data_IF_366981031680
#
_entry.id   IF_366981031680
#
_cell.length_a   1.000
_cell.length_b   1.000
_cell.length_c   1.000
_cell.angle_alpha   90.00
_cell.angle_beta   90.00
_cell.angle_gamma   90.00
#
_symmetry.space_group_name_H-M   'P 1'
#
loop_
_entity.id
_entity.type
_entity.pdbx_description
1 polymer ?
#
# COMPACT_ATOMS: atom_id res chain seq x y z
N UNK A 1 -5.94 1.45 -90.25
CA UNK A 1 -6.56 1.84 -89.51
C UNK A 1 -6.84 0.56 -88.02
N UNK A 2 -5.84 1.16 -87.33
CA UNK A 2 -5.72 1.29 -85.94
C UNK A 2 -6.56 1.35 -85.02
N UNK A 3 -6.34 0.13 -83.92
CA UNK A 3 -5.42 0.31 -83.09
C UNK A 3 -5.54 1.39 -81.92
N UNK A 4 -5.85 1.48 -80.86
CA UNK A 4 -5.38 2.31 -80.08
C UNK A 4 -6.20 1.98 -78.30
N UNK A 5 -5.84 0.90 -78.14
CA UNK A 5 -5.93 0.66 -76.21
C UNK A 5 -5.75 1.83 -75.53
N UNK A 6 -6.15 1.65 -74.50
CA UNK A 6 -5.90 2.99 -73.18
C UNK A 6 -6.25 1.74 -72.17
N UNK A 7 -5.04 1.24 -71.72
CA UNK A 7 -4.45 0.78 -70.41
C UNK A 7 -4.15 1.98 -69.81
N UNK A 8 -5.25 2.15 -68.63
CA UNK A 8 -4.68 2.81 -66.93
C UNK A 8 -5.97 2.61 -66.06
N UNK A 9 -5.02 1.52 -64.59
CA UNK A 9 -4.30 1.51 -64.20
C UNK A 9 -4.25 0.64 -62.66
N UNK A 10 -4.44 -0.26 -62.41
CA UNK A 10 -4.20 -0.97 -61.44
C UNK A 10 -3.79 -1.03 -60.52
N UNK A 11 -4.04 0.11 -59.43
CA UNK A 11 -3.16 0.64 -58.00
C UNK A 11 -3.76 -0.30 -57.29
N UNK A 12 -3.12 -1.28 -57.45
CA UNK A 12 -3.08 -2.22 -56.34
C UNK A 12 -1.66 -2.24 -55.30
N UNK A 13 -2.01 -0.81 -54.46
CA UNK A 13 -0.76 -0.55 -53.77
C UNK A 13 -1.05 -1.96 -52.58
N UNK A 14 -0.26 -3.24 -52.67
CA UNK A 14 -0.39 -3.66 -51.31
C UNK A 14 -0.33 -3.18 -50.25
N UNK A 15 -1.42 -3.77 -49.56
CA UNK A 15 -1.38 -3.79 -48.10
C UNK A 15 -0.69 -4.84 -47.25
N UNK A 16 0.31 -3.80 -46.92
CA UNK A 16 1.35 -4.62 -45.91
C UNK A 16 0.41 -4.96 -44.70
N UNK A 17 0.35 -6.38 -44.73
CA UNK A 17 -0.72 -6.96 -43.62
C UNK A 17 0.45 -7.04 -42.06
N UNK A 18 -0.43 -6.20 -41.54
CA UNK A 18 -0.36 -5.47 -40.27
C UNK A 18 0.56 -6.88 -39.33
N UNK A 19 1.57 -6.94 -38.57
CA UNK A 19 1.74 -8.25 -38.10
C UNK A 19 0.48 -8.52 -37.00
N UNK A 20 0.57 -9.86 -36.85
CA UNK A 20 -0.72 -10.45 -36.36
C UNK A 20 -0.46 -10.00 -34.32
N UNK A 21 0.60 -9.85 -33.86
CA UNK A 21 0.58 -9.24 -32.41
C UNK A 21 0.30 -7.50 -32.36
N UNK A 22 -0.27 -6.70 -33.17
CA UNK A 22 -0.49 -5.29 -33.41
C UNK A 22 -2.05 -5.94 -33.47
N UNK A 23 -2.48 -6.32 -34.92
CA UNK A 23 -4.01 -7.03 -34.45
C UNK A 23 -4.82 -7.34 -33.58
N UNK A 24 -4.17 -8.15 -32.32
CA UNK A 24 -4.55 -8.38 -31.27
C UNK A 24 -4.38 -7.42 -30.18
N UNK A 25 -3.37 -6.71 -29.98
CA UNK A 25 -3.41 -5.06 -29.10
C UNK A 25 -4.77 -4.69 -30.04
N UNK A 26 -4.79 -4.40 -31.13
CA UNK A 26 -6.15 -3.44 -31.30
C UNK A 26 -7.51 -4.31 -31.09
N UNK A 27 -7.64 -5.28 -30.93
CA UNK A 27 -8.77 -6.49 -30.22
C UNK A 27 -8.68 -6.02 -28.31
N UNK A 28 -7.75 -6.22 -28.03
CA UNK A 28 -7.94 -6.39 -26.59
C UNK A 28 -8.10 -5.02 -26.15
N UNK A 29 -7.75 -3.64 -26.88
CA UNK A 29 -8.15 -2.32 -26.82
C UNK A 29 -9.11 -2.50 -27.44
N UNK A 30 -9.94 -2.80 -28.08
CA UNK A 30 -11.31 -2.44 -28.42
C UNK A 30 -12.48 -3.19 -27.65
N UNK A 31 -12.23 -4.46 -27.15
CA UNK A 31 -12.98 -4.83 -25.97
C UNK A 31 -12.57 -4.26 -24.53
N UNK A 32 -11.68 -3.18 -24.18
CA UNK A 32 -11.91 -2.59 -23.01
C UNK A 32 -12.73 -1.69 -23.27
N UNK A 33 -13.92 -1.68 -21.74
CA UNK A 33 -15.10 -0.68 -21.55
C UNK A 33 -14.19 0.74 -21.51
N UNK A 34 -13.90 0.78 -20.49
CA UNK A 34 -13.21 2.36 -20.18
C UNK A 34 -12.57 3.35 -21.38
N UNK A 35 -12.09 3.11 -22.56
CA UNK A 35 -11.75 3.45 -23.53
C UNK A 35 -12.83 4.13 -23.98
N UNK A 36 -12.58 5.37 -24.03
CA UNK A 36 -13.48 6.48 -25.56
C UNK A 36 -13.06 6.64 -26.74
N UNK A 37 -13.87 5.99 -27.53
CA UNK A 37 -13.43 6.26 -28.97
C UNK A 37 -13.79 6.59 -29.84
N UNK A 38 -14.79 7.45 -29.33
CA UNK A 38 -15.53 8.67 -30.43
C UNK A 38 -15.75 9.41 -29.51
N UNK A 39 -16.18 10.80 -29.71
CA UNK A 39 -16.88 11.39 -28.98
C UNK A 39 -18.56 11.07 -29.90
N UNK A 40 -19.80 10.78 -28.81
CA UNK A 40 -20.60 10.21 -29.38
C UNK A 40 -22.22 10.92 -28.89
N UNK A 41 -22.89 11.64 -28.92
CA UNK A 41 -24.29 12.13 -29.22
C UNK A 41 -25.30 10.75 -28.31
N UNK A 42 -26.38 11.53 -27.55
CA UNK A 42 -27.02 10.35 -26.78
C UNK A 42 -27.33 9.60 -27.62
N UNK A 43 -28.23 9.91 -28.81
CA UNK A 43 -29.09 9.40 -30.01
C UNK A 43 -27.98 8.78 -30.92
N UNK A 44 -26.65 8.60 -30.62
CA UNK A 44 -25.87 8.15 -31.55
C UNK A 44 -25.72 6.53 -31.19
N UNK A 45 -25.57 5.29 -32.09
CA UNK A 45 -25.51 3.91 -32.11
C UNK A 45 -24.29 3.82 -31.45
N UNK A 46 -23.78 2.64 -30.25
CA UNK A 46 -23.54 2.12 -29.92
C UNK A 46 -22.07 1.84 -31.10
N UNK A 47 -20.88 2.03 -30.35
CA UNK A 47 -19.72 1.47 -31.84
C UNK A 47 -19.56 0.23 -31.27
N UNK A 48 -19.38 -1.28 -32.46
CA UNK A 48 -19.74 -2.28 -32.50
C UNK A 48 -17.68 -2.28 -32.23
N UNK A 49 -17.80 -4.02 -32.23
CA UNK A 49 -15.71 -3.97 -32.03
C UNK A 49 -14.94 -4.14 -33.21
N UNK A 50 -15.45 -4.73 -34.10
CA UNK A 50 -15.08 -3.84 -35.28
C UNK A 50 -14.87 -2.67 -35.47
N UNK A 51 -15.91 -1.70 -35.58
CA UNK A 51 -16.15 -0.16 -35.44
C UNK A 51 -14.34 0.58 -34.66
N UNK A 52 -14.96 -0.28 -33.48
CA UNK A 52 -13.62 0.37 -32.54
C UNK A 52 -11.98 -0.12 -33.05
N UNK A 53 -11.94 -1.51 -33.10
CA UNK A 53 -10.60 -1.95 -33.69
C UNK A 53 -10.20 -0.98 -34.68
N UNK A 54 -11.16 -0.94 -36.11
CA UNK A 54 -10.91 0.21 -36.92
C UNK A 54 -10.11 1.56 -36.36
N UNK A 55 -11.17 1.94 -35.39
CA UNK A 55 -10.58 3.64 -34.87
C UNK A 55 -9.36 3.53 -34.41
N UNK A 56 -8.55 2.48 -33.81
CA UNK A 56 -7.65 2.38 -33.09
C UNK A 56 -6.60 1.78 -34.38
N UNK A 57 -6.74 1.11 -35.07
CA UNK A 57 -5.54 0.81 -36.08
C UNK A 57 -5.71 2.22 -36.86
N UNK A 58 -6.85 3.13 -37.31
CA UNK A 58 -6.23 3.87 -38.13
C UNK A 58 -5.62 5.13 -37.26
N UNK A 59 -5.54 5.24 -35.71
CA UNK A 59 -5.45 5.99 -35.19
C UNK A 59 -3.72 5.62 -34.91
N UNK A 60 -3.25 4.39 -35.20
CA UNK A 60 -1.82 4.17 -35.24
C UNK A 60 -1.37 3.99 -36.45
N UNK A 61 -2.09 3.87 -37.73
CA UNK A 61 -1.37 3.90 -38.86
C UNK A 61 -1.56 5.42 -39.41
N UNK A 62 -2.08 6.40 -38.85
CA UNK A 62 -1.78 8.05 -38.69
C UNK A 62 -0.35 8.38 -38.37
N UNK A 63 -1.06 8.35 -36.91
CA UNK A 63 0.13 8.88 -35.95
C UNK A 63 0.48 7.79 -34.46
N UNK A 64 2.06 7.45 -34.76
CA UNK A 64 2.05 6.50 -33.50
C UNK A 64 2.09 7.42 -32.00
N UNK A 65 2.39 8.49 -31.90
CA UNK A 65 2.72 9.30 -31.03
C UNK A 65 1.43 9.62 -30.66
N UNK A 66 0.59 9.95 -31.30
CA UNK A 66 -1.02 10.06 -31.15
C UNK A 66 -1.80 8.69 -30.48
N UNK A 67 -1.38 7.66 -31.07
CA UNK A 67 -2.07 6.51 -30.74
C UNK A 67 -1.51 6.03 -29.22
N UNK A 68 -0.35 6.58 -28.63
CA UNK A 68 0.14 5.91 -27.74
C UNK A 68 -0.31 7.08 -26.44
N UNK A 69 -0.33 8.30 -26.59
CA UNK A 69 -0.95 9.42 -25.90
C UNK A 69 -2.33 8.88 -25.44
N UNK A 70 -3.46 8.37 -26.97
CA UNK A 70 -4.75 7.75 -26.41
C UNK A 70 -5.08 6.79 -25.62
N UNK A 71 -4.15 5.75 -25.94
CA UNK A 71 -4.42 4.26 -25.99
C UNK A 71 -3.56 3.46 -24.93
N UNK A 72 -2.44 4.92 -24.53
CA UNK A 72 -0.90 3.92 -23.81
C UNK A 72 -1.33 3.39 -22.45
N UNK A 73 -2.40 4.40 -21.78
CA UNK A 73 -2.68 4.26 -20.25
C UNK A 73 -3.25 2.69 -20.34
N UNK A 74 -3.85 2.09 -21.59
CA UNK A 74 -5.02 0.81 -21.23
C UNK A 74 -3.76 0.04 -21.51
N UNK A 75 -2.36 0.01 -21.86
CA UNK A 75 -1.81 -1.14 -22.22
C UNK A 75 -1.47 -2.53 -20.98
N UNK A 76 -0.82 -3.05 -21.47
CA UNK A 76 -0.53 -3.88 -21.01
C UNK A 76 1.32 -3.86 -20.94
N UNK A 77 2.08 -4.45 -20.00
CA UNK A 77 3.45 -4.41 -20.10
C UNK A 77 3.93 -5.03 -21.69
N UNK A 78 3.28 -6.33 -21.46
CA UNK A 78 3.65 -7.38 -22.72
C UNK A 78 3.06 -6.38 -24.36
N UNK A 79 2.21 -5.76 -24.40
CA UNK A 79 1.77 -5.53 -25.44
C UNK A 79 2.47 -4.12 -25.58
N UNK A 80 2.93 -2.89 -24.57
CA UNK A 80 3.90 -2.13 -24.82
C UNK A 80 5.29 -2.39 -25.32
N UNK A 81 5.73 -3.85 -24.82
CA UNK A 81 7.04 -4.43 -25.13
C UNK A 81 7.04 -5.04 -26.87
N UNK A 82 5.66 -5.29 -27.28
CA UNK A 82 5.43 -5.74 -28.43
C UNK A 82 5.42 -4.57 -29.37
N UNK A 83 4.92 -3.59 -28.67
CA UNK A 83 4.89 -2.43 -29.59
C UNK A 83 6.58 -1.52 -29.85
N UNK A 84 6.95 -1.39 -28.85
CA UNK A 84 8.23 -1.18 -28.86
C UNK A 84 9.20 -1.93 -29.82
N UNK A 85 9.07 -3.13 -30.29
CA UNK A 85 9.63 -4.29 -31.07
C UNK A 85 9.22 -4.27 -32.43
N UNK A 86 7.76 -3.94 -32.90
CA UNK A 86 7.45 -3.99 -33.81
C UNK A 86 6.21 -2.99 -34.58
N UNK A 87 6.53 -1.55 -33.82
CA UNK A 87 5.91 -0.15 -34.31
C UNK A 87 7.15 0.87 -33.87
N UNK A 88 8.21 0.33 -34.13
CA UNK A 88 9.76 0.88 -33.63
C UNK A 88 10.65 -0.06 -35.22
N UNK A 89 10.33 -0.11 -36.40
CA UNK A 89 10.33 0.23 -37.67
C UNK A 89 10.57 0.64 -38.69
N UNK A 90 11.92 1.19 -39.05
CA UNK A 90 11.80 1.96 -40.49
C UNK A 90 11.03 1.57 -41.49
N UNK A 91 10.41 2.74 -42.32
CA UNK A 91 10.77 3.91 -42.06
C UNK A 91 9.51 4.44 -41.35
N UNK A 92 9.37 6.03 -40.73
CA UNK A 92 9.13 6.35 -40.15
C UNK A 92 8.88 7.66 -40.44
N UNK A 93 7.19 7.90 -40.29
CA UNK A 93 6.81 8.79 -41.09
C UNK A 93 7.24 10.14 -40.67
N UNK A 94 7.51 11.46 -41.56
CA UNK A 94 8.11 12.54 -41.71
C UNK A 94 7.51 13.60 -40.37
N UNK A 95 5.94 13.12 -40.08
CA UNK A 95 5.38 13.87 -38.77
C UNK A 95 5.16 12.99 -37.50
N UNK A 96 6.62 11.90 -37.66
CA UNK A 96 6.83 10.50 -36.43
C UNK A 96 8.02 11.41 -35.82
N UNK A 97 8.26 11.42 -34.59
CA UNK A 97 9.31 11.09 -33.86
C UNK A 97 9.70 9.65 -33.48
N UNK A 98 10.88 9.35 -33.59
CA UNK A 98 11.13 8.11 -33.42
C UNK A 98 11.67 8.15 -31.55
N UNK A 99 12.56 9.17 -31.03
CA UNK A 99 12.49 9.45 -30.00
C UNK A 99 11.60 9.51 -29.11
N UNK A 100 10.67 10.53 -29.58
CA UNK A 100 9.24 10.47 -28.57
C UNK A 100 8.44 9.41 -28.18
N UNK A 101 8.06 8.59 -29.40
CA UNK A 101 7.56 7.16 -29.78
C UNK A 101 8.14 6.58 -28.35
N UNK A 102 9.57 6.57 -28.49
CA UNK A 102 10.39 5.39 -27.15
C UNK A 102 10.33 6.23 -26.02
N UNK A 103 10.48 7.56 -25.29
CA UNK A 103 10.00 7.97 -24.28
C UNK A 103 8.67 7.51 -23.75
N UNK A 104 7.97 8.17 -24.77
CA UNK A 104 6.21 7.35 -24.43
C UNK A 104 6.42 6.20 -23.45
N UNK A 105 6.80 5.12 -24.60
CA UNK A 105 6.68 3.86 -24.41
C UNK A 105 7.11 3.71 -23.09
N UNK A 106 8.55 4.15 -22.45
CA UNK A 106 9.08 3.89 -21.33
C UNK A 106 8.44 4.49 -20.33
N UNK A 107 7.90 5.76 -20.32
CA UNK A 107 6.87 6.29 -19.59
C UNK A 107 5.54 5.59 -19.29
N UNK A 108 5.01 5.15 -20.29
CA UNK A 108 3.89 4.02 -19.76
C UNK A 108 4.21 2.67 -19.23
N UNK A 109 5.53 2.46 -19.14
CA UNK A 109 6.12 1.31 -18.64
C UNK A 109 6.21 1.78 -16.99
N UNK A 110 6.86 2.89 -16.73
CA UNK A 110 7.08 3.31 -15.30
C UNK A 110 5.98 3.86 -14.95
N UNK A 111 4.80 3.98 -15.56
CA UNK A 111 3.71 4.61 -14.60
C UNK A 111 2.89 3.05 -14.60
N UNK A 112 3.01 2.17 -15.35
CA UNK A 112 2.59 0.61 -14.86
C UNK A 112 3.11 0.26 -14.23
N UNK A 113 4.32 -0.21 -13.75
CA UNK A 113 4.69 -0.22 -12.51
C UNK A 113 4.91 0.15 -11.27
N UNK A 114 5.01 1.71 -11.39
CA UNK A 114 4.74 2.71 -10.05
C UNK A 114 3.53 3.01 -9.65
N UNK A 115 2.01 2.46 -10.88
CA UNK A 115 0.86 2.55 -10.25
C UNK A 115 0.86 2.35 -9.35
N UNK A 116 0.71 1.27 -8.58
CA UNK A 116 0.45 0.83 -7.29
C UNK A 116 1.23 1.66 -6.09
N UNK A 117 2.22 1.99 -6.14
CA UNK A 117 2.93 2.84 -5.31
C UNK A 117 2.46 4.31 -5.75
N UNK A 118 1.81 4.99 -6.59
CA UNK A 118 1.68 6.15 -6.95
C UNK A 118 -0.04 6.59 -5.90
N UNK A 119 -0.38 5.55 -6.18
CA UNK A 119 -2.35 5.37 -5.28
C UNK A 119 -1.46 5.09 -4.01
N UNK A 120 -0.68 4.46 -3.32
CA UNK A 120 -0.44 4.56 -1.95
C UNK A 120 0.20 6.28 -1.36
N UNK A 121 1.31 6.36 -2.08
CA UNK A 121 1.83 7.33 -1.92
C UNK A 121 0.27 8.70 -1.94
N UNK A 122 -0.89 8.81 -3.25
CA UNK A 122 -1.75 9.85 -3.06
C UNK A 122 -2.30 9.96 -2.29
N UNK A 123 -2.88 8.18 -1.39
CA UNK A 123 -3.62 8.22 -0.08
C UNK A 123 -3.49 7.94 0.61
N UNK A 124 -1.77 8.16 0.92
CA UNK A 124 -1.09 8.90 1.96
C UNK A 124 -1.15 10.15 2.56
N UNK A 125 -1.26 10.90 1.15
CA UNK A 125 -1.44 12.44 1.47
C UNK A 125 -2.53 12.44 1.38
N UNK A 126 -3.73 12.06 0.74
CA UNK A 126 -5.06 12.42 1.52
C UNK A 126 -5.60 12.07 3.02
N UNK A 127 -4.72 10.73 3.38
CA UNK A 127 -4.84 10.36 4.76
C UNK A 127 -4.53 11.71 5.87
N UNK A 128 -3.56 12.42 5.67
CA UNK A 128 -2.72 13.53 5.94
C UNK A 128 -3.15 14.39 6.53
N UNK A 129 -3.97 14.73 5.02
CA UNK A 129 -4.97 15.72 4.97
C UNK A 129 -6.02 15.38 5.98
N UNK A 130 -6.78 14.54 5.72
CA UNK A 130 -7.94 13.94 6.52
C UNK A 130 -7.50 14.18 8.35
N UNK A 131 -6.22 13.60 8.97
CA UNK A 131 -5.87 13.29 10.21
C UNK A 131 -6.21 14.89 10.83
N UNK A 132 -5.25 15.93 10.00
CA UNK A 132 -5.40 17.24 10.15
C UNK A 132 -7.10 17.97 10.13
N UNK A 133 -7.40 17.72 9.28
CA UNK A 133 -9.08 17.96 9.47
C UNK A 133 -9.61 16.84 11.04
N UNK A 134 -9.43 15.95 11.41
CA UNK A 134 -9.94 15.70 12.55
C UNK A 134 -11.11 14.62 12.57
N UNK A 135 -12.09 15.29 11.35
CA UNK A 135 -13.36 14.64 11.19
C UNK A 135 -13.23 12.93 10.57
N UNK A 136 -12.32 12.60 9.94
CA UNK A 136 -12.63 11.37 9.52
C UNK A 136 -11.85 10.46 10.12
N UNK A 137 -11.09 10.45 11.04
CA UNK A 137 -10.61 9.77 11.95
C UNK A 137 -10.95 10.30 13.11
N UNK A 138 -11.97 10.73 13.74
CA UNK A 138 -12.41 10.66 14.70
C UNK A 138 -12.55 9.18 15.50
N UNK A 139 -12.87 9.14 16.91
CA UNK A 139 -12.89 8.06 17.63
C UNK A 139 -14.41 7.57 16.82
N UNK A 140 -15.31 8.56 16.77
CA UNK A 140 -16.94 8.20 16.51
C UNK A 140 -17.01 7.64 15.23
N UNK A 141 -16.45 8.71 14.34
CA UNK A 141 -16.34 8.02 13.11
C UNK A 141 -15.71 6.94 12.46
N UNK A 142 -14.45 6.47 13.17
CA UNK A 142 -13.67 4.94 13.19
C UNK A 142 -14.39 4.02 13.65
N UNK A 143 -15.34 4.22 15.20
CA UNK A 143 -16.19 2.99 15.57
C UNK A 143 -17.57 2.93 15.44
N UNK A 144 -18.08 4.15 14.03
CA UNK A 144 -18.92 3.66 13.46
C UNK A 144 -18.68 2.75 11.91
N UNK A 145 -17.16 3.10 11.21
CA UNK A 145 -17.13 2.20 9.78
C UNK A 145 -16.55 0.82 10.64
N UNK A 146 -15.86 0.85 11.70
CA UNK A 146 -15.71 -0.65 12.00
C UNK A 146 -15.61 -1.10 13.65
N UNK A 147 -17.09 -1.05 13.68
CA UNK A 147 -17.52 -1.46 15.25
C UNK A 147 -17.08 -2.75 16.04
N UNK A 148 -16.75 -3.57 15.60
CA UNK A 148 -16.78 -5.12 15.92
C UNK A 148 -14.77 -4.65 16.13
N UNK A 149 -14.10 -4.15 15.43
CA UNK A 149 -12.48 -3.80 15.69
C UNK A 149 -12.30 -2.90 16.60
N UNK A 150 -13.23 -1.85 16.96
CA UNK A 150 -13.45 -1.01 17.77
C UNK A 150 -13.68 -1.50 19.35
N UNK A 151 -14.76 -2.14 19.51
CA UNK A 151 -15.09 -3.34 20.88
C UNK A 151 -13.95 -3.85 21.07
N UNK A 152 -13.28 -4.43 20.55
CA UNK A 152 -12.03 -5.65 20.76
C UNK A 152 -11.03 -4.66 21.22
N UNK A 153 -10.62 -3.72 20.62
CA UNK A 153 -9.15 -3.14 21.06
C UNK A 153 -9.35 -1.65 22.00
N UNK A 154 -10.99 -0.96 21.99
CA UNK A 154 -11.09 0.42 22.45
C UNK A 154 -12.10 -0.18 23.40
N UNK A 155 -13.57 -0.58 22.78
CA UNK A 155 -14.95 -0.69 23.61
C UNK A 155 -14.77 -1.49 24.75
N UNK A 156 -14.48 -2.57 24.86
CA UNK A 156 -14.17 -3.66 26.04
C UNK A 156 -13.36 -3.20 27.31
N UNK A 157 -12.75 -1.79 27.21
CA UNK A 157 -11.74 -1.14 27.96
C UNK A 157 -11.89 0.02 28.43
N UNK A 158 -13.31 0.58 27.81
CA UNK A 158 -13.54 1.74 28.49
C UNK A 158 -14.25 1.11 29.81
N UNK A 159 -14.45 2.23 30.95
CA UNK A 159 -15.81 2.49 31.91
C UNK A 159 -16.88 2.78 31.06
N UNK A 160 -18.01 2.52 32.51
CA UNK A 160 -19.19 3.19 32.31
C UNK A 160 -19.27 4.21 32.08
N UNK A 161 -18.35 5.28 32.74
CA UNK A 161 -18.27 6.29 32.83
C UNK A 161 -17.27 7.12 31.34
N UNK A 162 -16.68 6.81 31.29
CA UNK A 162 -15.88 6.93 29.80
C UNK A 162 -16.67 6.78 28.83
N UNK A 163 -17.32 5.70 28.66
CA UNK A 163 -18.73 5.22 27.61
C UNK A 163 -19.51 6.29 27.86
N UNK A 164 -20.15 6.72 28.95
CA UNK A 164 -20.74 7.74 28.95
C UNK A 164 -20.40 9.54 28.47
N UNK A 165 -19.05 9.24 28.45
CA UNK A 165 -18.56 10.86 28.03
C UNK A 165 -18.49 11.02 26.52
N UNK A 166 -18.06 9.75 26.44
CA UNK A 166 -17.73 9.71 24.72
C UNK A 166 -19.50 9.57 24.00
N UNK A 167 -20.27 9.07 24.68
CA UNK A 167 -21.58 9.40 24.17
C UNK A 167 -22.90 10.56 24.79
N UNK A 168 -21.60 11.46 24.91
CA UNK A 168 -22.57 12.74 26.03
C UNK A 168 -22.53 13.85 24.55
N UNK A 169 -23.45 14.00 24.51
CA UNK A 169 -24.01 14.40 22.98
C UNK A 169 -24.26 15.88 23.52
N UNK A 170 -24.04 17.13 22.60
CA UNK A 170 -24.26 18.55 23.37
C UNK A 170 -25.51 18.55 22.64
N UNK A 171 -26.45 18.62 23.59
CA UNK A 171 -27.76 19.13 23.50
C UNK A 171 -28.76 20.42 23.56
N UNK A 172 -27.65 21.44 23.55
CA UNK A 172 -27.74 22.55 23.78
C UNK A 172 -27.77 23.68 22.65
N UNK A 173 -26.76 22.64 21.79
CA UNK A 173 -26.19 23.56 20.70
C UNK A 173 -26.74 22.37 19.32
N UNK A 174 -27.67 21.99 19.26
CA UNK A 174 -28.32 20.89 17.95
C UNK A 174 -29.73 20.81 18.26
N UNK A 175 -30.12 20.88 16.52
CA UNK A 175 -31.84 20.93 16.98
C UNK A 175 -32.26 19.73 17.12
N UNK A 176 -33.22 19.97 17.54
CA UNK A 176 -34.56 18.52 17.96
C UNK A 176 -34.45 16.95 17.21
N UNK A 177 -34.21 17.54 15.64
CA UNK A 177 -33.84 16.60 14.39
C UNK A 177 -32.59 15.54 15.10
N UNK A 178 -31.59 16.61 15.35
CA UNK A 178 -30.36 16.00 15.62
C UNK A 178 -30.18 15.64 16.87
N UNK A 179 -30.81 15.59 18.15
CA UNK A 179 -31.08 14.59 18.87
C UNK A 179 -31.92 13.47 19.00
N UNK A 180 -32.91 13.67 18.21
CA UNK A 180 -33.40 12.42 17.56
C UNK A 180 -32.16 11.20 16.84
N UNK A 181 -31.96 11.67 15.91
CA UNK A 181 -30.80 10.87 15.10
C UNK A 181 -29.39 10.49 15.70
N UNK A 182 -28.78 11.34 16.85
CA UNK A 182 -28.20 10.89 17.54
C UNK A 182 -29.11 9.81 18.73
N UNK A 183 -30.01 9.68 19.00
CA UNK A 183 -30.21 8.74 19.99
C UNK A 183 -31.17 7.57 19.04
N UNK A 184 -30.76 7.64 17.47
CA UNK A 184 -31.17 6.42 17.16
C UNK A 184 -30.05 5.93 17.22
N UNK A 185 -28.96 6.69 16.46
CA UNK A 185 -27.55 6.27 15.85
C UNK A 185 -27.08 5.53 17.13
N UNK A 186 -27.33 6.01 18.62
CA UNK A 186 -26.53 5.25 19.93
C UNK A 186 -27.36 3.99 20.01
N UNK A 187 -28.61 3.95 19.83
CA UNK A 187 -29.01 2.71 19.99
C UNK A 187 -28.73 1.63 19.00
N UNK A 188 -28.97 2.09 17.24
CA UNK A 188 -28.42 1.06 16.89
C UNK A 188 -26.47 0.54 17.09
N UNK A 189 -26.36 1.37 17.55
CA UNK A 189 -24.95 1.02 17.99
C UNK A 189 -24.39 0.32 19.36
N UNK A 190 -25.43 0.53 20.19
CA UNK A 190 -25.49 -0.63 21.32
C UNK A 190 -25.99 -1.87 20.95
N UNK A 191 -26.76 -1.90 20.15
CA UNK A 191 -27.88 -3.11 19.73
C UNK A 191 -26.33 -4.10 18.97
N UNK A 192 -25.88 -3.37 18.35
CA UNK A 192 -24.81 -4.65 17.11
C UNK A 192 -23.67 -4.73 18.43
N UNK A 193 -23.18 -3.70 19.12
CA UNK A 193 -21.92 -3.98 20.12
C UNK A 193 -22.82 -5.30 20.97
N UNK A 194 -23.92 -5.19 21.22
CA UNK A 194 -24.37 -6.34 21.80
C UNK A 194 -24.23 -7.74 21.23
N UNK A 195 -24.96 -7.44 20.18
CA UNK A 195 -24.44 -8.89 19.02
C UNK A 195 -23.56 -9.07 19.51
N UNK A 196 -22.28 -8.61 18.88
CA UNK A 196 -21.04 -8.61 19.12
C UNK A 196 -20.44 -9.59 20.15
N UNK A 197 -20.30 -8.57 21.31
CA UNK A 197 -20.16 -9.43 22.52
C UNK A 197 -20.92 -10.70 22.62
N UNK A 198 -22.05 -11.34 22.22
CA UNK A 198 -22.96 -12.63 22.13
C UNK A 198 -22.70 -13.36 21.69
N UNK A 199 -21.67 -13.18 20.30
CA UNK A 199 -21.26 -13.98 19.34
C UNK A 199 -19.71 -14.45 19.87
N UNK A 200 -19.06 -13.53 20.05
CA UNK A 200 -17.37 -13.49 20.74
C UNK A 200 -17.83 -14.70 22.21
N UNK A 201 -18.89 -14.52 22.88
CA UNK A 201 -19.31 -15.35 24.30
C UNK A 201 -19.30 -16.60 23.47
N UNK A 202 -20.23 -16.39 22.66
CA UNK A 202 -20.60 -18.14 21.67
C UNK A 202 -19.72 -19.09 21.08
N UNK A 203 -18.51 -18.34 20.89
CA UNK A 203 -17.28 -18.75 19.85
C UNK A 203 -16.34 -19.13 21.18
N UNK A 204 -16.15 -18.23 22.56
CA UNK A 204 -15.51 -18.71 23.58
C UNK A 204 -15.60 -20.18 24.12
N UNK A 205 -17.26 -20.53 24.10
CA UNK A 205 -17.93 -21.92 25.18
C UNK A 205 -17.76 -22.80 23.95
N UNK A 206 -17.86 -22.67 22.97
CA UNK A 206 -17.02 -23.86 21.76
C UNK A 206 -16.13 -24.49 21.63
N UNK A 207 -14.66 -23.55 22.16
CA UNK A 207 -13.42 -23.70 22.03
C UNK A 207 -12.94 -24.09 23.75
N UNK A 208 -14.17 -24.15 24.39
CA UNK A 208 -13.70 -24.51 25.51
C UNK A 208 -13.70 -26.22 25.44
N UNK A 209 -12.61 -26.94 25.63
CA UNK A 209 -12.51 -28.30 25.73
C UNK A 209 -13.15 -29.21 27.09
N UNK A 210 -14.23 -29.53 27.92
CA UNK A 210 -14.16 -30.32 28.92
C UNK A 210 -12.92 -30.49 29.63
N UNK A 211 -12.71 -29.67 30.99
CA UNK A 211 -11.77 -30.09 31.52
C UNK A 211 -11.68 -31.64 31.75
N UNK A 212 -11.09 -32.47 31.33
CA UNK A 212 -10.54 -33.11 31.75
C UNK A 212 -9.48 -32.92 33.01
N UNK A 213 -9.81 -33.68 34.04
CA UNK A 213 -8.97 -33.43 35.21
C UNK A 213 -7.28 -33.13 34.88
N UNK A 214 -6.73 -32.28 35.05
CA UNK A 214 -5.22 -31.82 35.27
C UNK A 214 -4.14 -32.80 35.47
N UNK A 215 -3.62 -33.95 34.95
CA UNK A 215 -3.02 -34.39 34.89
C UNK A 215 -1.82 -33.63 35.51
N UNK A 216 -0.61 -33.59 36.57
CA UNK A 216 0.11 -32.92 36.53
C UNK A 216 1.61 -33.28 35.10
N UNK A 217 1.72 -32.25 34.53
CA UNK A 217 2.94 -32.12 33.51
C UNK A 217 3.93 -31.57 34.74
N UNK A 218 4.39 -32.34 35.55
CA UNK A 218 6.00 -31.61 35.98
C UNK A 218 6.82 -31.26 34.67
N UNK A 219 6.70 -29.66 34.53
CA UNK A 219 7.30 -28.85 33.98
C UNK A 219 9.00 -29.11 34.56
N UNK A 220 9.83 -29.55 33.97
CA UNK A 220 11.67 -29.87 35.23
C UNK A 220 11.83 -28.50 35.24
N UNK A 221 12.70 -28.24 36.50
CA UNK A 221 12.86 -27.05 36.67
C UNK A 221 13.85 -26.36 36.08
N UNK A 222 14.73 -27.07 34.77
CA UNK A 222 15.27 -26.38 33.59
C UNK A 222 14.41 -25.47 33.14
N UNK A 223 13.45 -25.76 33.30
CA UNK A 223 12.51 -24.69 32.31
C UNK A 223 11.54 -23.97 32.82
N UNK A 224 11.82 -24.09 34.11
CA UNK A 224 11.46 -22.86 35.14
C UNK A 224 12.23 -21.46 34.86
N UNK A 225 13.11 -21.34 34.11
CA UNK A 225 13.98 -20.28 33.85
C UNK A 225 13.07 -18.89 33.12
N UNK A 226 12.83 -17.75 33.50
CA UNK A 226 12.16 -16.34 32.77
C UNK A 226 13.43 -16.06 32.14
N UNK A 227 13.01 -16.08 30.95
CA UNK A 227 13.99 -15.04 30.04
C UNK A 227 14.25 -13.92 30.75
N UNK A 228 15.52 -13.34 30.64
CA UNK A 228 16.65 -12.39 31.65
C UNK A 228 16.93 -12.79 32.80
N UNK A 229 16.86 -14.22 33.40
CA UNK A 229 17.22 -13.86 34.96
C UNK A 229 19.27 -14.75 35.09
N UNK A 230 19.60 -13.78 35.59
CA UNK A 230 21.05 -14.15 35.79
C UNK A 230 21.40 -13.82 37.53
N UNK A 231 22.12 -14.95 37.45
CA UNK A 231 22.37 -15.70 38.71
C UNK A 231 22.33 -15.22 39.96
N UNK A 232 22.58 -13.72 40.38
CA UNK A 232 23.32 -13.35 41.17
C UNK A 232 22.04 -12.57 41.50
N UNK A 233 20.56 -11.92 40.87
CA UNK A 233 19.76 -11.27 41.04
C UNK A 233 18.44 -11.91 41.84
N UNK A 234 18.51 -11.74 43.17
CA UNK A 234 17.65 -11.69 44.36
C UNK A 234 16.63 -11.70 43.59
N UNK A 235 15.20 -12.53 43.53
CA UNK A 235 14.08 -12.12 42.98
C UNK A 235 13.26 -11.35 43.98
N UNK A 236 13.01 -10.42 43.94
CA UNK A 236 12.02 -9.24 43.89
C UNK A 236 11.13 -9.62 42.97
N UNK A 237 10.16 -10.71 43.88
CA UNK A 237 8.71 -10.77 42.98
C UNK A 237 8.16 -9.63 43.58
N UNK A 238 7.83 -8.65 42.29
CA UNK A 238 6.57 -7.62 42.39
C UNK A 238 5.41 -9.04 42.49
N UNK A 239 4.91 -9.48 44.19
CA UNK A 239 3.86 -10.39 44.08
C UNK A 239 3.58 -10.54 45.38
N UNK A 240 3.18 -10.02 45.84
CA UNK A 240 2.49 -10.51 47.42
C UNK A 240 1.03 -10.05 47.13
N UNK A 241 0.34 -10.95 46.81
CA UNK A 241 -0.74 -11.73 46.72
C UNK A 241 -0.82 -13.19 47.20
N UNK A 242 -1.94 -13.35 48.26
CA UNK A 242 -2.27 -13.90 48.99
C UNK A 242 -3.20 -14.86 48.08
N UNK A 243 -3.07 -15.98 47.92
CA UNK A 243 -4.01 -17.11 47.19
C UNK A 243 -5.56 -16.29 47.09
N UNK A 244 -6.12 -15.98 46.33
CA UNK A 244 -7.02 -15.84 45.34
C UNK A 244 -7.19 -16.72 44.23
N UNK A 245 -7.76 -17.83 43.76
CA UNK A 245 -7.87 -18.63 42.42
C UNK A 245 -7.81 -17.81 41.67
N UNK A 246 -7.73 -18.13 40.12
CA UNK A 246 -7.31 -16.93 39.28
C UNK A 246 -9.53 -17.09 38.91
N UNK A 247 -9.40 -16.27 38.37
CA UNK A 247 -11.30 -16.52 37.99
C UNK A 247 -11.03 -17.18 36.67
N UNK A 248 -11.50 -18.26 36.29
CA UNK A 248 -11.87 -18.50 35.26
C UNK A 248 -12.37 -18.03 34.55
N UNK A 249 -12.12 -17.08 33.82
CA UNK A 249 -12.56 -15.91 32.77
C UNK A 249 -11.54 -15.16 32.48
N UNK A 250 -11.39 -14.69 30.84
CA UNK A 250 -10.20 -13.67 30.99
C UNK A 250 -10.69 -12.31 31.42
N UNK A 251 -10.33 -11.63 32.44
CA UNK A 251 -10.08 -10.57 33.28
C UNK A 251 -10.60 -9.40 32.65
N UNK A 252 -12.01 -9.18 31.89
CA UNK A 252 -12.53 -7.98 30.55
C UNK A 252 -12.76 -6.97 31.27
N UNK A 253 -11.93 -6.02 32.79
CA UNK A 253 -12.55 -5.40 33.35
C UNK A 253 -11.72 -4.32 33.14
N UNK A 254 -12.36 -2.61 32.59
CA UNK A 254 -11.05 -1.64 32.18
C UNK A 254 -9.93 -1.59 33.64
N UNK A 255 -10.59 -2.14 34.66
CA UNK A 255 -9.58 -2.19 35.87
C UNK A 255 -8.35 -2.24 36.27
N UNK A 256 -8.22 -3.51 35.52
CA UNK A 256 -7.12 -4.62 34.89
C UNK A 256 -6.08 -4.05 34.45
N UNK A 257 -6.23 -3.39 33.47
CA UNK A 257 -5.50 -2.66 32.35
C UNK A 257 -4.78 -1.19 32.64
N UNK A 258 -3.39 -1.31 32.87
CA UNK A 258 -2.77 -0.24 33.04
C UNK A 258 -3.20 0.70 31.78
N UNK A 259 -3.31 1.94 32.30
CA UNK A 259 -3.56 2.99 31.21
C UNK A 259 -2.83 3.45 30.01
N UNK A 260 -1.41 2.79 30.37
CA UNK A 260 -0.13 2.86 29.40
C UNK A 260 -0.84 1.41 28.09
N UNK A 261 -1.15 0.59 28.62
CA UNK A 261 -1.70 -0.44 27.92
C UNK A 261 -2.59 -0.30 27.19
N UNK A 262 -4.25 0.64 26.97
CA UNK A 262 -5.08 1.09 26.84
C UNK A 262 -4.71 1.81 26.12
N UNK A 263 -3.94 3.16 26.17
CA UNK A 263 -3.44 3.99 24.97
C UNK A 263 -2.99 3.29 24.09
N UNK A 264 -1.96 1.71 24.39
CA UNK A 264 -1.12 0.99 23.37
C UNK A 264 -2.61 0.61 22.53
N UNK A 265 -3.24 0.01 22.83
CA UNK A 265 -4.35 -0.88 22.15
C UNK A 265 -5.09 0.68 21.54
N UNK A 266 -5.38 1.64 21.60
CA UNK A 266 -6.17 2.90 20.98
C UNK A 266 -5.48 3.54 19.82
N UNK A 267 -4.15 2.89 19.97
CA UNK A 267 -3.32 3.33 19.02
C UNK A 267 -2.99 2.37 18.03
N UNK A 268 -3.11 1.11 18.41
CA UNK A 268 -3.19 0.07 17.74
C UNK A 268 -4.44 0.04 16.39
N UNK A 269 -5.53 0.33 17.18
CA UNK A 269 -7.01 0.63 16.64
C UNK A 269 -6.97 1.40 15.62
N UNK A 270 -5.92 3.06 16.10
CA UNK A 270 -5.80 4.12 15.42
C UNK A 270 -5.00 3.93 13.97
N UNK A 271 -3.60 2.73 14.00
CA UNK A 271 -3.35 2.10 12.99
C UNK A 271 -3.70 1.06 11.84
N UNK A 272 -4.55 0.71 12.43
CA UNK A 272 -5.24 -0.51 11.67
C UNK A 272 -6.21 0.15 11.02
N UNK A 273 -6.99 1.48 11.20
CA UNK A 273 -7.45 1.98 10.68
C UNK A 273 -7.13 2.96 9.52
N UNK A 274 -5.85 3.67 9.99
CA UNK A 274 -4.77 4.16 8.79
C UNK A 274 -4.49 3.19 7.83
N UNK A 275 -4.18 1.77 7.98
CA UNK A 275 -3.87 1.06 7.12
C UNK A 275 -4.93 0.52 6.47
N UNK A 276 -6.06 0.01 6.54
CA UNK A 276 -7.62 -0.16 6.00
C UNK A 276 -8.06 1.27 4.79
N UNK A 277 -7.64 2.25 5.43
CA UNK A 277 -7.73 3.63 4.35
C UNK A 277 -7.00 3.43 3.56
N UNK A 278 -5.13 3.27 3.64
CA UNK A 278 -4.24 3.12 2.40
C UNK A 278 -4.71 1.99 1.85
N UNK A 279 -4.91 0.63 1.83
CA UNK A 279 -5.32 -0.91 1.51
C UNK A 279 -6.27 -0.47 0.63
N UNK A 280 -7.22 0.14 0.56
CA UNK A 280 -8.85 0.83 -0.07
C UNK A 280 -9.69 0.00 0.40
N UNK A 281 -9.72 -0.26 1.54
CA UNK A 281 -10.91 -1.42 2.51
C UNK A 281 -12.61 -0.13 2.89
N UNK A 282 -11.98 0.89 3.22
CA UNK A 282 -13.07 1.37 3.69
C UNK A 282 -14.32 2.20 2.54
N UNK A 283 -15.03 1.36 2.82
CA UNK A 283 -16.33 1.42 1.60
C UNK A 283 -17.15 2.27 1.69
N UNK A 284 -17.27 3.23 2.61
CA UNK A 284 -17.56 4.50 2.42
C UNK A 284 -17.19 5.64 2.14
N UNK A 285 -15.85 5.54 1.59
CA UNK A 285 -14.98 6.97 0.81
C UNK A 285 -15.00 6.72 -0.53
N UNK A 286 -15.21 7.23 -0.85
CA UNK A 286 -14.88 7.70 -2.52
C UNK A 286 -12.91 7.79 -3.15
N UNK A 287 -12.57 6.51 -3.23
CA UNK A 287 -10.80 6.74 -3.82
C UNK A 287 -10.90 6.99 -4.89
N UNK A 288 -12.11 6.93 -6.20
CA UNK A 288 -11.54 7.57 -6.96
C UNK A 288 -11.39 9.16 -7.48
N UNK A 289 -11.72 9.85 -6.35
CA UNK A 289 -11.34 10.65 -6.15
C UNK A 289 -10.03 11.41 -5.24
N UNK A 290 -9.36 10.14 -5.23
CA UNK A 290 -7.88 10.28 -4.61
C UNK A 290 -6.94 9.96 -5.60
N UNK A 291 -7.26 8.46 -6.00
CA UNK A 291 -7.18 7.29 -6.82
C UNK A 291 -6.36 8.12 -8.01
N UNK A 292 -6.98 8.98 -8.53
CA UNK A 292 -6.92 9.74 -9.88
C UNK A 292 -6.38 11.02 -10.12
N UNK A 293 -6.30 11.96 -8.44
CA UNK A 293 -6.08 12.73 -8.41
C UNK A 293 -4.58 13.12 -8.16
N UNK A 294 -3.85 13.63 -9.37
CA UNK A 294 -2.23 13.78 -9.38
C UNK A 294 -2.07 15.60 -9.03
N UNK A 295 -3.01 16.08 -8.10
CA UNK A 295 -2.57 16.98 -7.17
C UNK A 295 -2.28 16.64 -5.91
N UNK A 296 -2.55 15.45 -5.71
CA UNK A 296 -1.95 14.90 -4.02
C UNK A 296 -0.36 13.73 -4.41
N UNK A 297 -0.01 13.96 -5.82
CA UNK A 297 1.31 13.94 -5.80
C UNK A 297 2.06 14.28 -4.97
N UNK A 298 3.25 13.76 -3.90
CA UNK A 298 4.03 14.62 -3.78
C UNK A 298 5.57 14.46 -4.85
N UNK A 299 5.54 15.87 -5.00
CA UNK A 299 6.58 15.72 -5.78
C UNK A 299 7.91 15.76 -5.50
N UNK A 300 8.01 15.78 -3.84
CA UNK A 300 9.51 16.21 -3.46
C UNK A 300 9.66 15.30 -2.83
N UNK A 301 8.94 13.74 -3.09
CA UNK A 301 8.93 12.89 -2.33
C UNK A 301 9.42 11.84 -4.12
N UNK A 302 9.07 12.12 -4.62
CA UNK A 302 9.02 11.37 -6.11
C UNK A 302 10.56 12.00 -6.52
N UNK A 303 11.05 13.16 -6.49
CA UNK A 303 12.43 13.65 -6.85
C UNK A 303 13.41 12.62 -5.59
N UNK A 304 12.99 12.65 -4.30
CA UNK A 304 13.99 12.19 -3.51
C UNK A 304 13.94 10.32 -4.20
N UNK A 305 12.48 9.72 -4.32
CA UNK A 305 12.76 8.16 -4.50
C UNK A 305 13.47 8.11 -5.99
N UNK A 306 13.15 9.29 -7.34
CA UNK A 306 14.52 9.35 -8.41
C UNK A 306 15.70 9.48 -7.99
N UNK A 307 15.94 10.19 -6.83
CA UNK A 307 17.46 10.46 -6.40
C UNK A 307 17.88 9.40 -6.40
N UNK A 308 17.60 8.58 -5.37
CA UNK A 308 17.91 7.44 -5.02
C UNK A 308 17.81 6.70 -5.90
N UNK A 309 17.18 5.84 -6.70
CA UNK A 309 17.26 4.78 -7.50
C UNK A 309 18.30 5.65 -8.54
N UNK A 310 18.68 6.43 -9.05
CA UNK A 310 19.66 6.95 -9.49
C UNK A 310 20.86 6.60 -9.15
N UNK A 311 21.69 6.47 -7.70
CA UNK A 311 22.60 6.50 -6.91
C UNK A 311 22.88 4.85 -7.18
N UNK A 312 21.31 4.21 -6.48
CA UNK A 312 21.63 2.97 -6.31
C UNK A 312 22.26 1.79 -7.86
N UNK A 313 21.45 2.71 -8.70
CA UNK A 313 21.75 2.09 -9.88
C UNK A 313 23.45 2.46 -11.01
N UNK A 314 23.92 3.01 -10.09
CA UNK A 314 25.20 3.85 -10.73
C UNK A 314 26.60 2.82 -9.44
N UNK A 315 25.97 2.50 -8.33
CA UNK A 315 26.63 1.49 -7.43
C UNK A 315 26.68 0.40 -8.19
N UNK A 316 25.91 -0.87 -8.81
CA UNK A 316 26.14 -1.63 -9.64
C UNK A 316 27.19 -1.55 -10.98
N UNK A 317 27.63 -0.63 -11.21
CA UNK A 317 28.06 -0.23 -12.41
C UNK A 317 30.12 -0.57 -11.84
N UNK A 318 30.05 -0.22 -10.60
CA UNK A 318 31.82 -0.17 -9.92
C UNK A 318 32.23 -1.13 -9.79
N UNK A 319 31.35 -2.10 -9.62
CA UNK A 319 32.18 -3.60 -9.07
C UNK A 319 32.74 -4.70 -10.21
N UNK A 320 32.30 -4.24 -11.55
CA UNK A 320 33.28 -4.71 -12.76
C UNK A 320 34.29 -4.45 -13.02
N UNK A 321 35.03 -3.85 -12.48
CA UNK A 321 36.48 -3.32 -13.23
C UNK A 321 37.40 -3.63 -11.56
N UNK A 322 36.98 -4.90 -10.82
CA UNK A 322 38.16 -5.32 -10.33
C UNK A 322 39.13 -6.34 -10.87
N UNK A 323 39.62 -5.36 -12.19
CA UNK A 323 40.54 -6.09 -12.95
C UNK A 323 41.67 -6.82 -11.82
N UNK A 324 42.26 -7.94 -12.16
CA UNK A 324 43.09 -8.93 -11.24
C UNK A 324 44.17 -8.29 -11.11
N UNK A 325 44.47 -7.56 -10.20
CA UNK A 325 45.97 -7.25 -9.32
C UNK A 325 46.18 -8.40 -8.53
N UNK A 326 47.07 -9.53 -9.39
CA UNK A 326 48.31 -10.11 -8.45
C UNK A 326 48.41 -9.86 -7.20
N UNK A 327 48.58 -10.35 -6.29
CA UNK A 327 48.93 -10.03 -5.10
C UNK A 327 51.15 -9.84 -5.30
N UNK A 328 51.44 -8.66 -5.30
CA UNK A 328 52.96 -8.55 -4.82
C UNK A 328 53.17 -7.97 -3.72
N UNK A 329 53.80 -8.70 -2.57
CA UNK A 329 54.17 -8.58 -1.49
C UNK A 329 56.05 -8.74 -1.57
N UNK A 330 56.63 -8.00 -0.94
CA UNK A 330 56.67 -6.88 -0.05
C UNK A 330 57.69 -6.10 -0.13
N UNK A 331 57.10 -4.73 0.05
CA UNK A 331 58.10 -3.68 1.00
C UNK A 331 57.62 -3.01 2.28
N UNK A 332 58.15 -2.80 3.13
CA UNK A 332 58.10 -2.65 4.56
C UNK A 332 58.19 -0.59 4.15
N UNK A 333 57.41 0.12 4.33
CA UNK A 333 57.33 1.48 4.99
C UNK A 333 56.82 1.87 6.04
N UNK A 334 56.63 1.88 7.82
CA UNK A 334 56.18 2.14 8.77
C UNK A 334 55.67 3.53 8.18
N UNK A 335 54.28 3.72 8.37
CA UNK A 335 54.11 4.95 8.42
C UNK A 335 52.39 4.88 9.60
N UNK A 336 52.79 4.42 10.74
CA UNK A 336 51.44 4.51 11.44
C UNK A 336 50.95 6.05 11.67
N UNK A 337 49.83 5.80 10.79
CA UNK A 337 48.90 7.37 11.22
C UNK A 337 47.72 6.54 10.78
N UNK A 338 47.31 5.69 11.95
CA UNK A 338 45.79 5.62 12.13
C UNK A 338 45.43 7.03 12.79
N UNK A 339 44.31 7.14 11.21
CA UNK A 339 43.43 8.39 12.29
C UNK A 339 42.15 7.40 12.86
N UNK A 340 42.14 7.41 14.46
CA UNK A 340 41.28 6.67 14.96
C UNK A 340 39.62 7.47 15.07
N UNK A 341 38.90 7.08 14.49
CA UNK A 341 37.21 7.23 14.37
C UNK A 341 36.80 7.59 15.70
N UNK A 342 35.95 8.60 15.94
CA UNK A 342 35.24 8.63 16.78
C UNK A 342 34.40 7.28 17.66
N UNK A 343 33.96 6.31 16.98
CA UNK A 343 33.69 5.36 17.53
C UNK A 343 34.76 4.44 18.55
N UNK A 344 36.38 4.32 17.32
CA UNK A 344 36.92 3.26 18.51
C UNK A 344 37.82 3.84 19.50
N UNK A 345 37.53 5.29 19.42
CA UNK A 345 38.03 6.43 20.71
C UNK A 345 36.92 6.02 21.51
N UNK A 346 35.48 5.91 21.47
CA UNK A 346 34.65 5.26 22.61
C UNK A 346 34.72 3.75 22.67
N UNK A 347 35.19 3.08 21.80
CA UNK A 347 35.45 1.42 21.99
C UNK A 347 36.44 1.66 23.10
N UNK A 348 37.29 2.28 22.88
CA UNK A 348 38.64 2.03 24.31
C UNK A 348 38.18 2.22 25.21
N UNK A 349 37.02 3.63 25.51
CA UNK A 349 37.19 4.11 26.78
C UNK A 349 36.71 2.97 27.51
N UNK A 350 35.16 2.50 26.78
CA UNK A 350 34.51 0.82 27.28
C UNK A 350 35.77 0.16 27.73
N UNK A 351 36.18 -0.19 27.16
CA UNK A 351 37.12 -1.25 27.27
C UNK A 351 38.27 -1.30 28.36
N UNK A 352 38.38 0.49 28.99
CA UNK A 352 39.46 0.24 29.93
C UNK A 352 38.33 1.26 31.10
N UNK A 353 36.83 0.98 30.71
CA UNK A 353 35.71 1.14 32.39
C UNK A 353 36.16 0.55 33.13
N UNK A 354 36.48 1.10 34.40
CA UNK A 354 37.25 -0.83 35.60
C UNK A 354 35.91 -1.29 35.81
N UNK A 355 34.73 -1.06 35.52
CA UNK A 355 33.40 -1.88 35.34
C UNK A 355 33.24 -3.23 34.26
N UNK A 356 34.18 -2.96 33.76
CA UNK A 356 34.35 -4.37 32.45
C UNK A 356 35.80 -4.71 32.47
N UNK A 357 36.36 -4.80 33.57
CA UNK A 357 37.81 -5.37 33.97
C UNK A 357 37.62 -6.15 34.76
N UNK A 358 37.21 -7.34 35.06
CA UNK A 358 37.11 -8.26 36.20
C UNK A 358 38.29 -9.53 35.73
#
# INVERSE_FOLDING_TARGET
>A
MTQTEIADSESNSQAAELPTQLVDIFKALAENESIVFKSQQIDDPELNLLEKQQIVQEAFNKNRENFLIRFGSHLDDGQLNELQSLAIKEPIKPDESLEDIRLLLDDFKRKLHTRSICVKNRRYQAMEQLLQKGEYFSEHEMMQRAPELYQELVGQYLTEAEKKQRDSYDVRNTSFSGILMHTLEQRQRDELLQQIDTSLREEQETTTPMAAPLNDCDVPDACRQQWGGFADDEPVACSTSRNIGPPAGRITTAEYYNPAERELLRNEFMGLMKERFLSGQDQDFDYASVDDNAQLDDLKQIERDEEDAYFESSDNDDDHNKEEVRPVAPERRSSNDEDEDELDVYMRHLNKHPSLQH
#
